data_IF_731480571264
#
_entry.id   IF_731480571264
#
_cell.length_a   1.000
_cell.length_b   1.000
_cell.length_c   1.000
_cell.angle_alpha   90.00
_cell.angle_beta   90.00
_cell.angle_gamma   90.00
#
_symmetry.space_group_name_H-M   'P 1'
#
loop_
_entity.id
_entity.type
_entity.pdbx_description
1 polymer ?
#
# COMPACT_ATOMS: atom_id res chain seq x y z
N UNK A 1 99.10 15.18 25.09
CA UNK A 1 97.98 14.47 24.80
C UNK A 1 96.72 15.51 25.15
N UNK A 2 96.20 16.35 24.75
CA UNK A 2 94.46 16.22 24.12
C UNK A 2 93.52 16.39 25.12
N UNK A 3 92.77 17.23 25.51
CA UNK A 3 92.04 18.29 25.27
C UNK A 3 90.73 19.12 25.90
N UNK A 4 90.72 20.24 25.95
CA UNK A 4 89.43 20.98 26.46
C UNK A 4 88.77 20.76 26.88
N UNK A 5 87.65 21.58 28.27
CA UNK A 5 87.20 22.65 27.40
C UNK A 5 85.26 22.75 27.68
N UNK A 6 85.37 23.74 28.71
CA UNK A 6 83.70 24.72 28.71
C UNK A 6 82.99 23.73 29.31
N UNK A 7 82.07 24.30 30.36
CA UNK A 7 80.76 24.73 30.41
C UNK A 7 79.38 24.03 30.31
N UNK A 8 78.23 24.03 30.52
CA UNK A 8 76.77 24.29 30.28
C UNK A 8 76.39 23.96 31.56
N UNK A 9 75.37 25.14 32.27
CA UNK A 9 74.19 24.56 33.08
C UNK A 9 72.92 24.19 32.45
N UNK A 10 72.38 23.70 33.18
CA UNK A 10 70.81 24.04 33.41
C UNK A 10 69.89 22.78 33.88
N UNK A 11 69.25 22.87 34.89
CA UNK A 11 67.50 22.58 35.24
C UNK A 11 67.14 21.44 35.67
N UNK A 12 67.31 20.58 36.88
CA UNK A 12 66.20 20.44 37.34
C UNK A 12 65.22 20.57 37.21
N UNK A 13 64.21 19.45 36.05
CA UNK A 13 62.59 19.89 36.20
C UNK A 13 62.30 18.24 36.19
N UNK A 14 61.42 18.71 37.30
CA UNK A 14 60.76 17.45 38.06
C UNK A 14 59.53 16.84 36.36
N UNK A 15 59.58 15.55 36.34
CA UNK A 15 58.67 15.15 35.51
C UNK A 15 57.93 14.33 36.29
N UNK A 16 57.16 15.27 37.24
CA UNK A 16 55.78 15.02 37.38
C UNK A 16 54.66 14.99 36.49
N UNK A 17 54.24 13.83 35.68
CA UNK A 17 53.24 13.37 34.80
C UNK A 17 51.96 13.10 35.04
N UNK A 18 51.12 14.73 35.29
CA UNK A 18 49.91 14.56 35.47
C UNK A 18 49.17 13.87 34.59
N UNK A 19 48.90 12.75 35.04
CA UNK A 19 47.35 12.27 34.22
C UNK A 19 46.18 12.92 34.64
N UNK A 20 45.83 13.67 34.19
CA UNK A 20 45.14 14.09 34.45
C UNK A 20 43.49 13.47 34.12
N UNK A 21 42.96 13.01 34.59
CA UNK A 21 41.59 12.30 34.49
C UNK A 21 40.35 13.38 33.70
N UNK A 22 40.71 13.79 32.36
CA UNK A 22 39.60 14.82 32.32
C UNK A 22 37.75 13.56 32.22
N UNK A 23 37.16 14.09 33.10
CA UNK A 23 36.13 13.31 33.32
C UNK A 23 35.44 13.55 32.15
N UNK A 24 35.38 12.17 31.53
CA UNK A 24 34.68 12.25 29.91
C UNK A 24 33.20 12.15 30.64
N UNK A 25 32.79 13.13 30.44
CA UNK A 25 30.89 13.63 30.82
C UNK A 25 30.14 12.53 29.79
N UNK A 26 30.02 11.23 30.29
CA UNK A 26 29.32 10.07 29.41
C UNK A 26 28.05 10.80 29.32
N UNK A 27 27.61 10.99 27.75
CA UNK A 27 26.27 11.38 27.82
C UNK A 27 25.51 10.56 28.14
N UNK A 28 24.52 11.12 28.67
CA UNK A 28 23.30 10.37 29.47
C UNK A 28 22.46 9.56 28.40
N UNK A 29 22.57 7.85 28.33
CA UNK A 29 21.87 7.14 27.16
C UNK A 29 20.48 8.31 27.06
N UNK A 30 20.01 8.05 25.43
CA UNK A 30 18.81 8.31 25.23
C UNK A 30 18.08 7.82 26.15
N UNK A 31 16.57 8.28 26.41
CA UNK A 31 15.46 7.94 26.77
C UNK A 31 14.83 6.97 25.65
N UNK A 32 14.63 6.05 25.53
CA UNK A 32 14.46 4.91 24.81
C UNK A 32 13.15 5.11 24.34
N UNK A 33 12.38 4.72 25.75
CA UNK A 33 10.73 4.80 25.62
C UNK A 33 10.21 5.94 25.32
N UNK A 34 10.78 7.39 25.67
CA UNK A 34 10.74 8.28 25.01
C UNK A 34 10.72 8.72 24.03
N UNK A 35 11.89 8.22 23.20
CA UNK A 35 12.13 8.51 21.49
C UNK A 35 11.49 7.55 20.86
N UNK A 36 10.73 6.13 21.40
CA UNK A 36 9.95 5.56 20.74
C UNK A 36 8.41 5.96 20.67
N UNK A 37 7.84 6.53 22.09
CA UNK A 37 7.01 7.26 22.22
C UNK A 37 6.37 8.29 21.39
N UNK A 38 7.61 9.17 21.15
CA UNK A 38 7.58 10.42 19.90
C UNK A 38 7.38 9.73 18.72
N UNK A 39 7.72 8.68 18.18
CA UNK A 39 8.40 8.10 16.66
C UNK A 39 6.47 7.76 16.58
N UNK A 40 5.96 6.90 17.71
CA UNK A 40 4.77 6.92 17.06
C UNK A 40 3.54 7.84 17.15
N UNK A 41 3.80 8.79 17.86
CA UNK A 41 3.14 10.06 17.86
C UNK A 41 2.96 10.68 16.77
N UNK A 42 4.35 10.70 16.10
CA UNK A 42 4.58 11.34 14.54
C UNK A 42 3.83 10.67 13.11
N UNK A 43 3.60 8.56 13.41
CA UNK A 43 3.96 8.07 12.99
C UNK A 43 1.94 8.47 12.81
N UNK A 44 1.37 8.02 14.21
CA UNK A 44 -0.36 8.12 13.86
C UNK A 44 -0.60 9.66 13.45
N UNK A 45 0.25 10.32 13.51
CA UNK A 45 -0.42 11.92 13.10
C UNK A 45 -0.15 12.03 11.21
N UNK A 46 0.97 11.05 11.42
CA UNK A 46 0.95 11.16 9.62
C UNK A 46 -0.26 10.45 8.30
N UNK A 47 -0.59 8.82 9.40
CA UNK A 47 -1.93 7.87 8.79
C UNK A 47 -2.98 9.24 9.08
N UNK A 48 -3.08 9.71 10.10
CA UNK A 48 -4.15 10.76 10.30
C UNK A 48 -4.16 11.74 9.14
N UNK A 49 -3.26 12.18 8.57
CA UNK A 49 -3.18 12.88 7.96
C UNK A 49 -3.35 12.42 6.44
N UNK A 50 -2.55 11.26 5.93
CA UNK A 50 -3.31 10.40 5.13
C UNK A 50 -4.73 10.37 5.29
N UNK A 51 -5.41 9.90 5.88
CA UNK A 51 -6.83 9.53 5.92
C UNK A 51 -7.72 10.80 5.85
N UNK A 52 -7.17 12.00 6.31
CA UNK A 52 -7.79 13.48 6.02
C UNK A 52 -7.33 13.30 4.29
N UNK A 53 -6.06 13.41 3.61
CA UNK A 53 -5.74 12.96 2.75
C UNK A 53 -7.10 12.45 1.57
N UNK A 54 -7.15 11.18 1.84
CA UNK A 54 -7.78 10.09 1.01
C UNK A 54 -9.56 11.23 0.91
N UNK A 55 -9.74 11.15 1.90
CA UNK A 55 -11.38 11.73 2.38
C UNK A 55 -11.67 12.88 1.38
N UNK A 56 -10.37 14.18 1.63
CA UNK A 56 -10.75 15.12 0.86
C UNK A 56 -10.33 15.22 -0.33
N UNK A 57 -9.96 14.00 -1.37
CA UNK A 57 -9.90 13.51 -2.73
C UNK A 57 -10.38 12.68 -2.97
N UNK A 58 -11.88 12.43 -2.17
CA UNK A 58 -12.60 10.95 -2.72
C UNK A 58 -13.85 11.91 -3.63
N UNK A 59 -14.04 11.66 -4.85
CA UNK A 59 -15.10 11.99 -5.19
C UNK A 59 -15.80 12.11 -5.87
N UNK A 60 -16.62 10.64 -4.70
CA UNK A 60 -17.93 9.91 -4.48
C UNK A 60 -18.58 10.62 -3.53
N UNK A 61 -17.81 11.04 -2.30
CA UNK A 61 -18.07 11.90 -1.18
C UNK A 61 -18.06 13.44 -0.95
N UNK A 62 -17.12 14.09 -1.79
CA UNK A 62 -16.79 15.35 -2.10
C UNK A 62 -17.31 16.10 -2.93
N UNK A 63 -16.79 17.29 -3.49
CA UNK A 63 -17.00 18.07 -4.54
C UNK A 63 -15.56 18.01 -5.11
N UNK A 64 -14.39 17.31 -4.50
CA UNK A 64 -13.29 16.80 -5.23
C UNK A 64 -13.46 16.68 -7.02
N UNK A 65 -12.08 16.97 -7.51
CA UNK A 65 -12.15 17.38 -9.72
C UNK A 65 -10.97 16.28 -9.41
N UNK A 66 -10.12 14.83 -8.69
CA UNK A 66 -9.44 14.20 -9.18
C UNK A 66 -8.98 14.22 -10.72
N UNK A 67 -7.42 14.11 -11.04
CA UNK A 67 -7.34 13.90 -11.99
C UNK A 67 -6.11 13.04 -11.61
N UNK A 68 -5.95 11.57 -11.30
CA UNK A 68 -4.86 10.88 -11.21
C UNK A 68 -5.14 9.31 -11.92
N UNK A 69 -3.92 9.01 -12.67
CA UNK A 69 -3.72 7.75 -12.76
C UNK A 69 -2.59 7.02 -12.08
N UNK A 70 -2.64 6.37 -11.49
CA UNK A 70 -2.12 4.99 -10.53
C UNK A 70 -1.73 3.55 -11.29
N UNK A 71 -0.87 3.20 -10.41
CA UNK A 71 -0.56 1.41 -10.88
C UNK A 71 -0.75 0.83 -9.54
N UNK A 72 -1.79 -0.02 -9.32
CA UNK A 72 -1.60 -1.28 -8.64
C UNK A 72 -0.78 -2.11 -8.95
N UNK A 73 0.00 -3.12 -8.17
CA UNK A 73 0.16 -4.34 -8.41
C UNK A 73 0.00 -5.11 -6.95
N UNK A 74 -0.53 -6.57 -7.50
CA UNK A 74 -0.10 -7.97 -6.20
C UNK A 74 0.82 -8.76 -6.91
N UNK A 75 1.65 -9.48 -6.31
CA UNK A 75 2.77 -10.46 -6.68
C UNK A 75 2.59 -11.55 -5.26
N UNK A 76 2.39 -12.70 -5.20
CA UNK A 76 2.72 -13.54 -4.49
C UNK A 76 3.38 -14.63 -4.52
N UNK A 77 4.66 -15.33 -4.19
CA UNK A 77 5.39 -16.27 -4.56
C UNK A 77 5.13 -17.55 -3.24
N UNK A 78 4.68 -18.96 -3.31
CA UNK A 78 5.15 -19.97 -2.49
C UNK A 78 5.49 -20.88 -2.47
N UNK A 79 6.96 -20.80 -2.34
CA UNK A 79 7.77 -22.20 -2.92
C UNK A 79 7.88 -21.80 -4.64
N UNK A 80 7.32 -22.96 -5.36
CA UNK A 80 7.51 -22.83 -7.02
C UNK A 80 6.28 -22.50 -7.91
N UNK A 81 4.92 -21.72 -6.64
CA UNK A 81 3.67 -21.32 -7.44
C UNK A 81 3.77 -19.50 -7.01
N UNK A 82 3.81 -18.97 -8.02
CA UNK A 82 3.42 -17.82 -8.39
C UNK A 82 2.38 -17.24 -8.63
N UNK A 83 2.03 -15.87 -8.56
CA UNK A 83 0.60 -15.51 -8.92
C UNK A 83 1.11 -13.62 -8.70
N UNK A 84 0.40 -12.73 -9.70
CA UNK A 84 0.87 -12.13 -10.01
C UNK A 84 -0.41 -10.75 -10.85
N UNK A 85 -0.75 -9.64 -10.59
CA UNK A 85 -1.56 -8.90 -11.15
C UNK A 85 -1.20 -7.73 -10.89
N UNK A 86 -1.32 -6.99 -12.12
CA UNK A 86 -1.53 -5.31 -11.87
C UNK A 86 -2.42 -4.15 -12.50
N UNK A 87 -2.89 -3.38 -12.47
CA UNK A 87 -4.12 -2.90 -12.59
C UNK A 87 -3.11 -1.10 -13.09
N UNK A 88 -3.62 -1.19 -13.80
CA UNK A 88 -3.64 0.73 -14.55
C UNK A 88 -4.99 1.11 -14.44
N UNK A 89 -5.01 2.32 -13.30
CA UNK A 89 -6.06 2.89 -12.78
C UNK A 89 -6.08 4.40 -13.18
N UNK A 90 -6.74 5.05 -13.78
CA UNK A 90 -7.17 6.31 -14.56
C UNK A 90 -8.45 6.64 -13.82
N UNK A 91 -8.08 8.00 -12.63
CA UNK A 91 -9.65 8.44 -12.33
C UNK A 91 -9.89 9.81 -12.75
N UNK A 92 -10.97 10.42 -13.45
CA UNK A 92 -11.16 11.83 -13.67
C UNK A 92 -12.30 12.77 -13.61
N UNK A 93 -12.11 13.81 -13.03
CA UNK A 93 -13.48 14.71 -12.94
C UNK A 93 -14.57 14.60 -11.66
N UNK A 94 -15.89 15.11 -11.11
CA UNK A 94 -16.41 14.80 -10.79
C UNK A 94 -18.06 15.45 -11.39
N UNK A 95 -19.07 14.43 -11.54
CA UNK A 95 -18.97 13.07 -11.31
C UNK A 95 -17.65 12.27 -11.72
N UNK A 96 -16.90 11.49 -11.40
CA UNK A 96 -16.20 10.88 -11.65
C UNK A 96 -16.54 9.62 -12.72
N UNK A 97 -15.12 9.62 -13.75
CA UNK A 97 -14.91 8.44 -14.49
C UNK A 97 -13.77 7.72 -14.05
N UNK A 98 -14.11 6.32 -14.18
CA UNK A 98 -12.95 5.43 -13.70
C UNK A 98 -12.64 4.30 -14.76
N UNK A 99 -11.79 4.30 -14.84
CA UNK A 99 -10.54 3.31 -16.21
C UNK A 99 -9.43 2.28 -15.19
N UNK A 100 -9.79 1.44 -15.02
CA UNK A 100 -8.97 0.46 -14.93
C UNK A 100 -8.61 -0.90 -15.62
N UNK A 101 -7.44 -0.65 -16.21
CA UNK A 101 -7.18 -2.13 -17.28
C UNK A 101 -6.09 -2.93 -16.61
N UNK A 102 -6.47 -3.93 -16.52
CA UNK A 102 -5.38 -5.07 -15.89
C UNK A 102 -4.57 -6.07 -16.56
N UNK A 103 -3.62 -6.60 -16.12
CA UNK A 103 -2.82 -7.59 -16.65
C UNK A 103 -2.94 -8.39 -15.30
N UNK A 104 -2.64 -9.97 -15.95
CA UNK A 104 -3.13 -10.83 -14.82
C UNK A 104 -1.39 -12.21 -15.48
N UNK A 105 -0.80 -12.56 -14.51
CA UNK A 105 -0.28 -13.83 -14.72
C UNK A 105 -0.64 -14.83 -15.92
N UNK A 106 -1.75 -15.16 -15.12
CA UNK A 106 -2.55 -15.76 -16.37
C UNK A 106 -3.27 -15.26 -17.30
N UNK A 107 -2.92 -15.53 -18.88
CA UNK A 107 -3.32 -14.96 -19.85
C UNK A 107 -4.68 -14.77 -19.77
N UNK A 108 -5.66 -14.34 -20.11
CA UNK A 108 -7.03 -13.96 -20.86
C UNK A 108 -7.38 -13.94 -19.11
N UNK A 109 -7.25 -14.04 -18.20
CA UNK A 109 -7.87 -14.19 -17.10
C UNK A 109 -7.97 -11.81 -16.42
N UNK A 110 -8.65 -11.32 -17.19
CA UNK A 110 -8.34 -10.09 -17.25
C UNK A 110 -10.36 -9.35 -17.00
N UNK A 111 -10.22 -8.25 -16.16
CA UNK A 111 -11.57 -7.40 -16.08
C UNK A 111 -10.95 -5.83 -16.47
N UNK A 112 -10.82 -5.42 -17.60
CA UNK A 112 -10.70 -4.13 -17.81
C UNK A 112 -12.68 -3.52 -17.21
N UNK A 113 -12.10 -2.02 -16.95
CA UNK A 113 -13.43 -1.68 -16.18
C UNK A 113 -13.49 -0.04 -16.40
N UNK A 114 -14.73 0.07 -17.54
CA UNK A 114 -15.17 1.35 -17.62
C UNK A 114 -16.02 2.07 -16.84
N UNK A 115 -16.12 3.07 -16.25
CA UNK A 115 -16.62 3.71 -15.51
C UNK A 115 -16.99 5.09 -16.27
N UNK A 116 -18.42 5.70 -16.95
CA UNK A 116 -18.38 7.15 -17.41
C UNK A 116 -19.16 7.78 -16.95
N UNK A 117 -18.84 9.39 -16.31
CA UNK A 117 -19.14 10.03 -15.23
C UNK A 117 -20.27 10.14 -15.23
N UNK A 118 -21.33 9.32 -14.15
CA UNK A 118 -22.67 9.85 -13.68
C UNK A 118 -23.75 9.16 -14.63
N UNK A 119 -23.06 7.93 -14.98
CA UNK A 119 -24.05 6.90 -15.41
C UNK A 119 -24.01 5.75 -14.28
N UNK A 120 -25.44 4.61 -14.03
CA UNK A 120 -25.82 3.62 -13.07
C UNK A 120 -24.72 2.77 -13.28
N UNK A 121 -24.15 2.48 -13.98
CA UNK A 121 -23.60 0.98 -14.93
C UNK A 121 -22.01 1.15 -15.38
N UNK A 122 -21.60 0.33 -15.34
CA UNK A 122 -19.72 0.28 -15.45
C UNK A 122 -20.03 -0.96 -16.83
N UNK A 123 -18.79 -1.34 -17.49
CA UNK A 123 -18.82 -1.45 -18.41
C UNK A 123 -17.48 -2.19 -18.51
N UNK A 124 -17.26 -3.96 -18.07
CA UNK A 124 -16.51 -4.83 -17.92
C UNK A 124 -15.64 -5.55 -19.22
N UNK A 125 -14.83 -5.13 -19.90
CA UNK A 125 -14.28 -6.07 -20.74
C UNK A 125 -13.91 -7.18 -20.51
N UNK A 126 -14.09 -8.81 -20.81
CA UNK A 126 -13.59 -9.40 -20.30
C UNK A 126 -12.52 -10.26 -20.91
N UNK A 127 -11.72 -10.40 -20.42
CA UNK A 127 -10.59 -11.32 -21.23
C UNK A 127 -11.21 -12.95 -21.94
N UNK A 128 -10.49 -13.56 -22.50
CA UNK A 128 -10.60 -14.79 -23.23
C UNK A 128 -11.01 -16.02 -22.37
N UNK A 129 -10.79 -16.03 -21.17
CA UNK A 129 -10.61 -16.73 -20.34
C UNK A 129 -12.30 -16.97 -19.63
N UNK A 130 -12.73 -15.58 -19.40
CA UNK A 130 -13.90 -15.13 -19.31
C UNK A 130 -15.54 -15.45 -20.02
N UNK A 131 -14.96 -15.62 -21.73
CA UNK A 131 -15.92 -15.92 -22.19
C UNK A 131 -17.04 -16.92 -22.39
N UNK A 132 -16.80 -17.71 -21.37
CA UNK A 132 -18.06 -18.59 -21.05
C UNK A 132 -18.95 -17.90 -20.28
N UNK A 133 -19.22 -16.50 -19.77
CA UNK A 133 -19.86 -16.19 -18.83
C UNK A 133 -20.34 -15.04 -19.08
N UNK A 134 -20.34 -14.75 -20.48
CA UNK A 134 -21.29 -13.96 -21.40
C UNK A 134 -21.12 -14.10 -23.11
N UNK A 135 -22.14 -13.75 -23.35
CA UNK A 135 -22.38 -13.97 -24.92
C UNK A 135 -21.11 -13.06 -25.74
N UNK A 136 -21.19 -11.81 -25.31
CA UNK A 136 -20.30 -10.86 -25.83
C UNK A 136 -18.89 -10.29 -25.47
N UNK A 137 -18.12 -9.82 -25.62
CA UNK A 137 -16.78 -9.26 -24.90
C UNK A 137 -17.47 -8.59 -23.73
N UNK A 138 -17.91 -7.26 -24.29
CA UNK A 138 -18.50 -6.55 -22.99
C UNK A 138 -19.49 -6.68 -22.30
N UNK A 139 -19.53 -6.51 -20.76
CA UNK A 139 -20.20 -6.93 -20.03
C UNK A 139 -20.99 -5.12 -19.62
N UNK A 140 -22.35 -5.09 -19.30
CA UNK A 140 -22.81 -3.63 -18.55
C UNK A 140 -23.35 -4.64 -17.24
N UNK A 141 -22.52 -4.29 -16.33
CA UNK A 141 -23.11 -4.20 -14.72
C UNK A 141 -23.64 -3.03 -13.68
N UNK A 142 -24.62 -3.06 -12.74
CA UNK A 142 -24.63 -1.80 -12.14
C UNK A 142 -23.54 -1.72 -11.81
N UNK A 143 -23.09 -0.14 -11.17
CA UNK A 143 -22.20 0.24 -10.57
C UNK A 143 -22.28 0.12 -9.40
N UNK A 144 -20.64 0.34 -8.43
CA UNK A 144 -20.76 0.22 -7.81
C UNK A 144 -19.96 1.52 -6.97
N UNK A 145 -19.63 2.75 -7.42
CA UNK A 145 -19.51 4.17 -7.40
C UNK A 145 -20.21 5.01 -7.17
N UNK A 146 -20.43 5.38 -6.19
CA UNK A 146 -21.11 6.45 -5.46
C UNK A 146 -21.65 7.80 -6.82
N UNK A 147 -22.52 8.95 -6.19
CA UNK A 147 -22.70 10.06 -7.20
C UNK A 147 -23.14 11.01 -5.93
N UNK A 148 -22.19 12.47 -6.50
CA UNK A 148 -22.49 13.12 -5.74
C UNK A 148 -24.50 13.71 -5.55
N UNK A 149 -24.62 14.10 -4.30
CA UNK A 149 -26.30 14.05 -3.59
C UNK A 149 -26.73 12.79 -4.10
N UNK A 150 -26.28 11.60 -3.66
CA UNK A 150 -26.70 9.74 -2.78
C UNK A 150 -27.33 10.26 -1.47
N UNK A 151 -27.71 9.23 -0.88
CA UNK A 151 -28.62 9.39 0.33
C UNK A 151 -27.52 8.80 1.30
N UNK A 152 -26.51 9.81 2.59
CA UNK A 152 -25.85 9.86 3.06
C UNK A 152 -25.07 8.23 3.53
N UNK A 153 -26.31 7.17 3.74
CA UNK A 153 -26.19 6.24 3.95
C UNK A 153 -25.42 5.05 3.01
N UNK A 154 -25.76 5.26 1.64
CA UNK A 154 -25.59 4.79 0.59
C UNK A 154 -24.04 5.30 -0.29
N UNK A 155 -23.60 6.45 0.04
CA UNK A 155 -22.85 7.49 -0.23
C UNK A 155 -21.72 6.74 0.69
N UNK A 156 -22.07 7.02 2.02
CA UNK A 156 -20.83 6.33 3.25
C UNK A 156 -20.34 4.67 2.82
N UNK A 157 -21.25 4.26 1.74
CA UNK A 157 -20.74 2.43 1.40
C UNK A 157 -20.20 2.39 0.02
N UNK A 158 -19.89 3.57 -0.82
CA UNK A 158 -19.44 3.95 -2.22
C UNK A 158 -18.01 5.42 -2.06
N UNK A 159 -17.15 4.59 -1.53
CA UNK A 159 -15.90 5.90 -1.14
C UNK A 159 -15.00 5.01 -2.85
N UNK A 160 -13.94 5.94 -2.71
CA UNK A 160 -12.99 5.96 -3.52
C UNK A 160 -12.20 4.32 -3.29
N UNK A 161 -11.94 4.05 -2.33
CA UNK A 161 -11.61 2.35 -1.66
C UNK A 161 -12.44 1.01 -2.06
N UNK A 162 -13.45 1.88 -3.22
CA UNK A 162 -13.70 1.11 -3.92
C UNK A 162 -13.75 0.52 -5.65
N UNK A 163 -12.65 1.77 -5.71
CA UNK A 163 -11.97 1.76 -6.82
C UNK A 163 -10.69 1.18 -7.22
N UNK A 164 -11.02 -0.55 -7.81
CA UNK A 164 -9.56 -0.91 -7.96
C UNK A 164 -8.57 -0.44 -7.77
N UNK A 165 -7.49 -0.71 -7.45
CA UNK A 165 -6.39 -0.11 -7.17
C UNK A 165 -5.59 1.17 -5.97
N UNK A 166 -7.23 1.95 -5.71
CA UNK A 166 -7.22 2.88 -4.33
C UNK A 166 -7.28 1.56 -3.38
N UNK A 167 -8.41 0.62 -3.79
CA UNK A 167 -8.88 -0.26 -2.93
C UNK A 167 -7.78 -1.16 -2.22
N UNK A 168 -6.43 -1.25 -2.88
CA UNK A 168 -5.24 -1.68 -2.39
C UNK A 168 -4.29 -0.67 -1.50
N UNK A 169 -4.35 0.47 -1.51
CA UNK A 169 -4.00 1.59 -0.60
C UNK A 169 -4.63 0.95 0.64
N UNK A 170 -6.16 1.57 0.34
CA UNK A 170 -6.89 1.03 1.59
C UNK A 170 -6.73 0.24 2.26
N UNK A 171 -6.87 -0.95 1.72
CA UNK A 171 -6.25 -2.37 2.44
C UNK A 171 -4.91 -2.46 2.95
N UNK A 172 -3.89 -2.02 2.60
CA UNK A 172 -2.51 -1.80 3.28
C UNK A 172 -3.04 -0.86 4.57
N UNK A 173 -3.65 0.18 4.41
CA UNK A 173 -4.12 1.51 5.30
C UNK A 173 -4.24 0.06 7.05
N UNK A 174 -5.81 -0.40 6.57
CA UNK A 174 -6.34 -1.46 7.18
C UNK A 174 -5.94 -2.15 7.59
N UNK A 175 -4.86 -3.33 7.30
CA UNK A 175 -4.05 -3.82 7.39
C UNK A 175 -2.68 -3.36 8.62
N UNK A 176 -2.12 -2.27 8.38
CA UNK A 176 -1.87 -1.73 9.83
C UNK A 176 -2.29 -1.37 10.66
N UNK A 177 -3.89 -0.76 10.55
CA UNK A 177 -4.97 -0.57 11.68
C UNK A 177 -4.69 -1.89 12.56
N UNK A 178 -4.79 -3.00 11.86
CA UNK A 178 -5.52 -4.54 12.40
C UNK A 178 -3.67 -4.83 13.24
N UNK A 179 -2.59 -4.46 12.74
CA UNK A 179 -1.65 -4.82 13.32
C UNK A 179 -1.54 -4.29 14.25
N UNK A 180 -1.65 -3.33 14.32
CA UNK A 180 -1.85 -2.01 15.49
C UNK A 180 -2.33 -2.65 17.06
N UNK A 181 -3.29 -3.32 16.45
CA UNK A 181 -4.38 -3.12 17.35
C UNK A 181 -4.14 -5.23 17.60
N UNK A 182 -3.52 -5.97 17.11
CA UNK A 182 -3.13 -7.22 17.43
C UNK A 182 -1.92 -7.15 18.82
N UNK A 183 -2.02 -8.41 19.18
CA UNK A 183 -1.31 -8.60 20.66
C UNK A 183 -0.16 -8.56 20.07
N UNK A 184 0.82 -8.71 18.80
CA UNK A 184 2.30 -8.39 18.61
C UNK A 184 1.91 -6.77 18.46
N UNK A 185 0.99 -6.16 18.02
CA UNK A 185 1.12 -4.48 17.29
C UNK A 185 2.02 -3.43 18.23
N UNK A 186 2.29 -3.48 19.20
CA UNK A 186 3.72 -3.02 19.82
C UNK A 186 4.93 -3.26 19.49
N UNK A 187 5.82 -4.37 18.83
CA UNK A 187 6.21 -5.04 18.09
C UNK A 187 6.62 -4.31 16.93
N UNK A 188 5.81 -3.80 16.09
CA UNK A 188 6.02 -3.63 14.81
C UNK A 188 6.80 -2.19 14.73
N UNK A 189 7.70 -2.31 13.93
CA UNK A 189 8.57 -0.47 14.37
C UNK A 189 7.80 0.80 13.21
N UNK A 190 8.04 1.72 13.32
CA UNK A 190 7.51 2.75 13.03
C UNK A 190 8.39 4.13 12.92
N UNK A 191 8.12 4.69 11.89
CA UNK A 191 9.22 5.76 11.79
C UNK A 191 8.59 6.48 10.66
N UNK A 192 8.98 7.73 10.65
CA UNK A 192 8.38 9.16 9.89
C UNK A 192 9.89 10.09 9.43
N UNK A 193 9.99 9.77 8.57
CA UNK A 193 11.26 10.65 7.95
C UNK A 193 10.93 11.74 7.04
N UNK A 194 11.21 13.20 7.12
CA UNK A 194 10.90 14.19 6.31
C UNK A 194 11.73 14.39 5.61
N UNK A 195 11.79 14.64 4.28
CA UNK A 195 13.24 15.37 3.29
C UNK A 195 12.62 16.90 3.10
N UNK A 196 14.13 17.22 2.63
CA UNK A 196 14.55 19.15 2.43
C UNK A 196 13.41 19.39 1.76
N UNK A 197 12.97 18.56 0.68
CA UNK A 197 12.00 19.10 -0.30
C UNK A 197 10.17 18.86 0.08
N UNK A 198 9.96 18.57 1.58
CA UNK A 198 8.62 18.27 2.25
C UNK A 198 7.82 16.95 1.93
N UNK A 199 8.48 16.51 1.37
CA UNK A 199 8.04 14.97 1.19
C UNK A 199 8.37 13.72 2.28
N UNK A 200 7.37 12.87 2.68
CA UNK A 200 7.23 12.45 4.04
C UNK A 200 7.55 11.04 3.66
N UNK A 201 8.66 10.21 4.23
CA UNK A 201 8.62 8.41 4.51
C UNK A 201 8.18 8.20 5.11
N UNK A 202 7.49 7.27 5.51
CA UNK A 202 6.76 6.61 6.45
C UNK A 202 6.87 5.50 6.39
N UNK A 203 7.68 4.70 7.60
CA UNK A 203 7.90 2.89 7.26
C UNK A 203 6.73 2.47 8.34
N UNK A 204 6.29 1.35 8.45
CA UNK A 204 5.86 0.47 9.50
C UNK A 204 5.78 -0.92 8.96
N UNK A 205 5.22 -1.83 9.28
CA UNK A 205 5.32 -3.54 9.52
C UNK A 205 3.60 -3.93 9.79
N UNK A 206 3.33 -4.49 8.94
CA UNK A 206 2.09 -5.50 8.73
C UNK A 206 2.37 -7.11 8.94
N UNK A 207 1.76 -7.43 10.07
CA UNK A 207 1.27 -9.12 10.15
C UNK A 207 0.43 -9.77 8.98
N UNK A 208 1.52 -10.96 8.64
CA UNK A 208 0.56 -11.74 7.75
C UNK A 208 -0.65 -12.08 7.81
N UNK A 209 -1.29 -12.40 8.79
CA UNK A 209 -2.58 -12.51 9.47
C UNK A 209 -3.31 -11.45 8.78
N UNK A 210 -2.82 -9.94 9.77
CA UNK A 210 -3.85 -8.67 8.90
C UNK A 210 -3.94 -8.61 7.33
N UNK A 211 -2.52 -9.06 6.18
CA UNK A 211 -2.85 -8.87 5.09
C UNK A 211 -4.17 -9.99 4.67
N UNK A 212 -3.92 -11.88 4.97
CA UNK A 212 -4.50 -12.64 4.60
C UNK A 212 -5.98 -12.41 5.20
N UNK A 213 -6.28 -12.40 6.27
CA UNK A 213 -7.42 -12.85 6.85
C UNK A 213 -8.40 -11.82 7.22
N UNK A 214 -8.27 -10.87 7.06
CA UNK A 214 -8.67 -9.66 7.62
C UNK A 214 -8.93 -8.57 6.74
N UNK A 215 -7.95 -8.51 5.35
CA UNK A 215 -7.98 -7.38 4.80
C UNK A 215 -8.03 -8.16 3.40
N UNK A 216 -7.86 -9.45 2.81
CA UNK A 216 -7.73 -10.37 1.64
C UNK A 216 -7.25 -9.71 0.67
N UNK A 217 -5.87 -9.07 1.17
CA UNK A 217 -4.74 -7.98 0.13
C UNK A 217 -4.34 -8.70 -1.02
N UNK A 218 -4.19 -10.57 -0.19
CA UNK A 218 -3.61 -11.58 -1.10
C UNK A 218 -4.16 -12.61 -1.17
N UNK A 219 -4.94 -12.76 -2.64
CA UNK A 219 -5.84 -14.12 -2.33
C UNK A 219 -4.65 -15.50 -2.43
N UNK A 220 -4.35 -16.32 -1.41
CA UNK A 220 -3.93 -17.62 -1.24
C UNK A 220 -4.70 -18.63 -1.51
N UNK A 221 -4.98 -19.79 -2.77
CA UNK A 221 -5.44 -20.93 -2.53
C UNK A 221 -5.57 -21.60 -0.84
N UNK A 222 -6.98 -21.81 -0.52
CA UNK A 222 -7.15 -22.68 0.62
C UNK A 222 -6.40 -23.51 0.76
N UNK A 223 -5.51 -24.28 -0.07
CA UNK A 223 -4.41 -25.36 0.24
C UNK A 223 -2.94 -24.85 1.40
N UNK A 224 -3.18 -23.78 0.20
CA UNK A 224 -1.57 -22.85 0.66
C UNK A 224 -2.23 -22.25 2.19
N UNK A 225 -3.28 -21.84 2.43
CA UNK A 225 -3.78 -20.54 3.71
C UNK A 225 -3.54 -21.64 5.02
N UNK A 226 -3.85 -23.23 4.77
CA UNK A 226 -3.95 -24.01 5.57
C UNK A 226 -2.46 -24.06 6.06
N UNK A 227 -1.64 -24.25 5.03
CA UNK A 227 0.05 -24.77 5.62
C UNK A 227 0.45 -23.67 6.64
N UNK A 228 -0.16 -22.72 6.23
CA UNK A 228 0.53 -21.30 7.33
C UNK A 228 0.33 -21.43 8.91
N UNK A 229 1.25 -21.60 9.57
CA UNK A 229 1.72 -21.71 11.13
C UNK A 229 1.45 -20.27 11.57
N UNK A 230 0.75 -20.36 12.77
CA UNK A 230 0.64 -19.49 13.66
C UNK A 230 1.83 -18.47 13.54
N UNK A 231 3.24 -18.39 13.76
CA UNK A 231 4.26 -18.00 13.96
C UNK A 231 5.02 -17.29 12.43
N UNK A 232 4.10 -17.35 11.08
CA UNK A 232 3.76 -17.26 10.05
C UNK A 232 3.25 -16.43 9.62
N UNK A 233 2.01 -16.54 10.50
CA UNK A 233 0.56 -15.13 10.51
C UNK A 233 1.05 -14.15 11.11
N UNK A 234 1.69 -14.55 12.77
CA UNK A 234 2.69 -13.33 13.06
C UNK A 234 3.69 -12.69 13.10
N UNK A 235 4.14 -13.22 11.66
CA UNK A 235 5.29 -12.58 11.10
C UNK A 235 5.11 -11.02 10.09
N UNK A 236 5.84 -10.31 10.75
CA UNK A 236 5.67 -9.05 9.88
C UNK A 236 6.88 -8.80 8.79
N UNK A 237 5.66 -8.01 7.41
CA UNK A 237 5.84 -7.47 6.44
C UNK A 237 6.23 -6.25 6.35
N UNK A 238 7.40 -6.04 5.69
CA UNK A 238 7.56 -3.85 5.96
C UNK A 238 6.62 -3.75 4.99
N UNK A 239 5.98 -2.24 5.63
CA UNK A 239 5.12 -1.38 4.55
C UNK A 239 6.07 0.03 4.59
N UNK A 240 6.05 0.36 2.96
CA UNK A 240 6.77 1.81 3.15
C UNK A 240 5.75 2.40 2.60
N UNK A 241 5.26 4.28 3.16
CA UNK A 241 4.60 5.15 2.29
C UNK A 241 5.21 6.17 1.50
N UNK A 242 5.04 6.77 0.93
CA UNK A 242 5.23 7.93 0.47
C UNK A 242 3.84 9.16 0.46
N UNK A 243 4.18 10.11 0.76
CA UNK A 243 3.53 11.71 0.94
C UNK A 243 3.91 12.74 0.49
N UNK A 244 3.88 13.38 -0.88
CA UNK A 244 3.95 15.20 -1.06
C UNK A 244 3.87 15.97 0.08
N UNK A 245 4.62 16.94 -0.53
CA UNK A 245 4.24 17.90 0.72
C UNK A 245 3.05 18.33 1.19
N UNK A 246 1.96 18.13 0.42
CA UNK A 246 0.42 18.69 0.53
C UNK A 246 -0.40 17.31 1.48
N UNK A 247 0.84 16.67 1.64
CA UNK A 247 -0.17 15.16 2.29
C UNK A 247 -0.75 14.26 1.53
N UNK A 248 -0.40 14.31 0.28
CA UNK A 248 -1.07 13.48 -1.01
C UNK A 248 -0.44 12.33 -0.63
N UNK A 249 -1.15 10.67 -1.17
CA UNK A 249 -0.68 9.75 -0.97
C UNK A 249 0.53 9.76 -2.77
N UNK A 250 1.59 9.52 -2.81
CA UNK A 250 2.50 9.11 -3.80
C UNK A 250 3.03 7.76 -4.30
N UNK A 251 2.68 6.91 -3.27
CA UNK A 251 3.17 5.39 -3.03
C UNK A 251 3.03 4.77 -1.49
N UNK A 252 2.38 3.67 -2.00
CA UNK A 252 2.18 3.19 -0.73
C UNK A 252 2.72 1.20 -0.97
N UNK A 253 3.57 0.89 -0.44
CA UNK A 253 3.74 -0.59 -0.67
C UNK A 253 4.43 -1.28 0.53
N UNK A 254 3.66 -2.84 0.59
CA UNK A 254 4.05 -3.79 0.92
C UNK A 254 4.87 -4.69 0.30
N UNK A 255 6.16 -5.37 1.20
CA UNK A 255 7.28 -6.12 0.64
C UNK A 255 8.01 -7.01 1.49
N UNK A 256 7.74 -7.87 1.02
CA UNK A 256 8.62 -8.84 2.15
C UNK A 256 8.80 -10.03 1.94
N UNK A 257 9.25 -11.33 3.00
CA UNK A 257 9.10 -12.64 2.56
C UNK A 257 9.09 -12.84 4.33
N UNK A 258 8.05 -14.27 4.32
CA UNK A 258 7.33 -14.71 5.84
C UNK A 258 8.12 -16.26 4.98
N UNK A 259 9.30 -16.00 6.31
CA UNK A 259 9.85 -17.66 6.78
C UNK A 259 9.27 -18.53 6.53
N UNK A 260 8.92 -19.80 5.82
CA UNK A 260 7.94 -20.92 6.40
C UNK A 260 8.86 -21.54 7.54
N UNK A 261 7.48 -22.27 8.58
CA UNK A 261 7.99 -23.24 9.48
C UNK A 261 7.28 -24.32 8.78
N UNK A 262 7.48 -25.58 9.92
CA UNK A 262 7.01 -26.80 10.39
C UNK A 262 6.51 -27.64 8.77
N UNK A 263 7.44 -27.27 8.26
CA UNK A 263 7.60 -27.63 6.34
C UNK A 263 6.57 -26.83 5.86
N UNK A 264 6.02 -25.92 6.00
CA UNK A 264 5.70 -25.03 4.79
C UNK A 264 7.05 -24.16 4.11
N UNK A 265 6.82 -24.09 2.64
CA UNK A 265 7.70 -22.65 2.15
C UNK A 265 7.70 -21.53 2.32
N UNK A 266 8.36 -20.67 1.72
CA UNK A 266 8.35 -19.07 2.21
C UNK A 266 7.66 -18.80 1.08
N UNK A 267 7.34 -17.50 2.10
CA UNK A 267 5.68 -16.72 1.29
C UNK A 267 6.47 -15.61 1.07
N UNK A 268 6.91 -14.98 -0.42
CA UNK A 268 7.34 -13.76 -0.71
C UNK A 268 5.69 -13.44 -1.49
N UNK A 269 5.96 -11.90 -0.54
CA UNK A 269 4.31 -10.92 -1.01
C UNK A 269 5.17 -9.56 -1.37
N UNK A 270 4.56 -8.86 -2.57
CA UNK A 270 4.64 -7.81 -2.97
C UNK A 270 3.58 -6.91 -3.46
N UNK A 271 2.82 -6.03 -2.61
CA UNK A 271 1.89 -5.68 -3.09
C UNK A 271 1.90 -4.03 -2.91
N UNK A 272 1.44 -2.71 -3.86
CA UNK A 272 1.13 -1.99 -3.41
C UNK A 272 0.38 -1.10 -4.42
N UNK A 273 0.50 0.10 -4.61
CA UNK A 273 -0.03 1.34 -5.13
C UNK A 273 0.46 2.44 -5.38
N UNK A 274 1.17 3.22 -6.79
CA UNK A 274 1.59 4.47 -6.48
C UNK A 274 1.14 5.19 -8.01
N UNK A 275 0.77 6.49 -7.30
CA UNK A 275 0.59 7.79 -8.28
C UNK A 275 1.33 7.87 -9.40
N UNK A 276 1.09 7.94 -10.80
CA UNK A 276 2.13 7.68 -11.77
C UNK A 276 2.31 8.77 -12.01
N UNK A 277 1.19 9.91 -12.32
CA UNK A 277 0.80 11.25 -12.64
C UNK A 277 -0.80 11.59 -12.78
N UNK A 278 -0.95 12.59 -13.88
CA UNK A 278 -2.40 13.31 -13.84
C UNK A 278 -3.12 11.83 -14.84
N UNK A 279 -4.34 11.62 -14.89
CA UNK A 279 -5.66 11.12 -15.70
C UNK A 279 -5.52 11.97 -16.96
N UNK A 280 -4.95 11.32 -18.31
CA UNK A 280 -5.55 11.78 -19.53
C UNK A 280 -7.00 11.59 -19.61
N UNK A 281 -7.83 12.83 -20.16
CA UNK A 281 -8.99 12.16 -20.47
C UNK A 281 -9.42 12.07 -21.79
N UNK A 282 -8.10 11.74 -22.67
CA UNK A 282 -7.96 11.24 -24.15
C UNK A 282 -7.74 9.72 -23.90
N UNK A 283 -7.37 8.96 -22.74
CA UNK A 283 -7.12 8.23 -23.05
C UNK A 283 -8.60 7.07 -22.12
N UNK A 284 -9.65 7.66 -22.09
CA UNK A 284 -10.56 7.02 -21.69
C UNK A 284 -11.84 6.54 -22.82
N UNK A 285 -11.82 5.07 -23.43
CA UNK A 285 -12.49 4.51 -24.87
C UNK A 285 -13.55 4.95 -24.66
N UNK A 286 -14.40 5.71 -26.09
CA UNK A 286 -15.76 5.90 -26.70
C UNK A 286 -16.51 4.73 -25.83
N UNK A 287 -17.67 4.71 -25.66
CA UNK A 287 -18.98 3.19 -25.03
C UNK A 287 -18.86 1.99 -26.04
N UNK A 288 -19.31 1.31 -25.51
CA UNK A 288 -18.92 -0.41 -26.51
C UNK A 288 -20.53 0.26 -27.16
N UNK A 289 -20.22 -0.75 -28.39
CA UNK A 289 -21.61 -0.51 -29.44
C UNK A 289 -22.64 -1.78 -28.47
N UNK A 290 -23.73 -1.44 -28.59
CA UNK A 290 -24.70 -1.74 -28.18
C UNK A 290 -25.19 -3.16 -28.11
N UNK A 291 -24.78 -3.80 -29.61
CA UNK A 291 -24.59 -5.40 -30.07
C UNK A 291 -23.48 -5.91 -29.31
N UNK A 292 -22.37 -5.62 -28.60
CA UNK A 292 -21.46 -5.61 -28.21
C UNK A 292 -21.14 -6.10 -26.50
N UNK A 293 -22.39 -5.73 -26.23
CA UNK A 293 -22.43 -5.67 -24.81
C UNK A 293 -23.25 -6.64 -24.38
N UNK A 294 -23.31 -7.37 -23.05
CA UNK A 294 -24.20 -8.50 -22.38
C UNK A 294 -24.82 -7.29 -21.12
N UNK A 295 -26.07 -7.08 -20.95
CA UNK A 295 -26.54 -6.54 -19.83
C UNK A 295 -26.72 -7.82 -19.03
N UNK A 296 -25.80 -7.50 -17.65
CA UNK A 296 -26.33 -8.46 -16.42
C UNK A 296 -27.23 -7.75 -15.38
N UNK A 297 -28.29 -7.87 -15.20
CA UNK A 297 -29.45 -6.87 -14.02
C UNK A 297 -28.94 -6.89 -12.77
N UNK A 298 -29.21 -6.23 -11.96
CA UNK A 298 -28.74 -6.20 -10.35
C UNK A 298 -29.14 -7.52 -10.11
N UNK A 299 -29.96 -8.00 -9.69
CA UNK A 299 -30.50 -9.13 -9.55
C UNK A 299 -29.31 -10.83 -9.53
N UNK A 300 -28.61 -10.74 -10.60
CA UNK A 300 -27.59 -11.55 -11.75
C UNK A 300 -26.47 -11.09 -11.28
N UNK A 301 -26.20 -9.43 -10.67
CA UNK A 301 -24.76 -9.63 -10.55
C UNK A 301 -24.16 -10.25 -9.59
N UNK A 302 -24.28 -10.66 -8.36
CA UNK A 302 -23.86 -11.73 -7.43
C UNK A 302 -23.49 -13.25 -8.16
N UNK A 303 -24.75 -13.47 -9.00
CA UNK A 303 -24.36 -14.96 -9.72
C UNK A 303 -23.41 -15.03 -10.67
N UNK A 304 -23.05 -13.43 -10.94
CA UNK A 304 -22.15 -13.23 -12.53
C UNK A 304 -20.08 -13.29 -11.98
N UNK A 305 -20.50 -12.37 -10.26
CA UNK A 305 -18.97 -12.27 -9.78
C UNK A 305 -18.94 -13.89 -9.23
N UNK A 306 -19.92 -14.83 -8.43
CA UNK A 306 -19.34 -16.17 -8.48
C UNK A 306 -18.87 -16.71 -9.46
N UNK A 307 -19.76 -16.94 -10.61
CA UNK A 307 -19.32 -17.49 -11.57
C UNK A 307 -18.01 -17.16 -11.85
N UNK A 308 -17.73 -15.93 -11.89
CA UNK A 308 -16.22 -15.16 -12.48
C UNK A 308 -14.67 -16.11 -11.50
N UNK A 309 -15.55 -16.08 -10.02
CA UNK A 309 -14.14 -16.62 -9.24
C UNK A 309 -14.16 -17.84 -9.27
N UNK A 310 -15.17 -18.52 -9.44
CA UNK A 310 -15.39 -20.31 -10.13
C UNK A 310 -14.23 -20.48 -11.65
N UNK A 311 -13.91 -19.55 -12.05
CA UNK A 311 -12.62 -19.74 -13.20
C UNK A 311 -11.31 -19.86 -12.91
#
# INVERSE_FOLDING_TARGET
MRAGGALAALTTLLLLAACTPEPVDGQAFPDWDHADALASERFDAQLAALDAAIDASDPFRSDAQPSITGVSYVHATYGDRDSGQQSVVSLHGNPASVLIQQTDADPGFTVDTLHVSGEDVDYLLLGDGYSSLAPTPWVEVPTVYGHPGEDPLVAGLRSMCFVDGFQTMCEIRDAITYTADSAVGGDARRSVDVEPDGTVFTRTEVTLAAVLVDNSLVHLPQDIVDELSPTMLDTFIPVALWQDPDGNLVKMEMNGTVPGTDGAEDLAVQVGFEVTGAADPGAFPDLPATDDVTVIPARGTEDFYDRMGDL
#
